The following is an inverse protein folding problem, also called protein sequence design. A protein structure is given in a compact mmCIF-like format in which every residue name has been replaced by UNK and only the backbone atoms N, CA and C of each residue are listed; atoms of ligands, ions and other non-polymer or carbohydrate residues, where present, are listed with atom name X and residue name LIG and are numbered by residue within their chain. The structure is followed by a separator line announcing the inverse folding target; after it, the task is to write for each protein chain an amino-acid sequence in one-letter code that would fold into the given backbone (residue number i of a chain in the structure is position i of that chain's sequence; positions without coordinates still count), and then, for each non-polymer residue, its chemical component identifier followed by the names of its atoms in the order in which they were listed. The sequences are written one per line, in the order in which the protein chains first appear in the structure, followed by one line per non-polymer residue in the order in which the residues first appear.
data_IF_117644386322
#
_entry.id   IF_117644386322
#
_cell.length_a   1.000
_cell.length_b   1.000
_cell.length_c   1.000
_cell.angle_alpha   90.00
_cell.angle_beta   90.00
_cell.angle_gamma   90.00
#
_symmetry.space_group_name_H-M   'P 1'
#
loop_
_entity.id
_entity.type
_entity.pdbx_description
1 polymer ?
#
# COMPACT_ATOMS: atom_id res chain seq x y z
N UNK A 1 -0.19 25.55 30.54
CA UNK A 1 -0.70 24.41 30.93
C UNK A 1 -1.40 24.00 30.28
N UNK A 2 -1.33 23.54 29.47
CA UNK A 2 -2.04 21.98 28.17
C UNK A 2 -3.42 21.88 28.61
N UNK A 3 -4.50 21.67 27.86
CA UNK A 3 -5.38 21.47 27.99
C UNK A 3 -5.69 19.85 28.18
N UNK A 4 -6.00 19.96 29.43
CA UNK A 4 -6.37 17.98 29.90
C UNK A 4 -7.15 17.13 28.44
N UNK A 5 -7.65 18.02 27.77
CA UNK A 5 -8.31 17.13 26.43
C UNK A 5 -7.61 17.19 25.29
N UNK A 6 -6.49 17.55 25.47
CA UNK A 6 -5.75 17.86 24.18
C UNK A 6 -4.78 16.93 24.40
N UNK A 7 -4.22 16.40 25.41
CA UNK A 7 -3.13 15.38 25.54
C UNK A 7 -4.03 14.47 25.58
N UNK A 8 -4.94 13.83 26.11
CA UNK A 8 -5.51 12.82 25.67
C UNK A 8 -5.97 12.18 24.32
N UNK A 9 -6.27 13.50 23.86
CA UNK A 9 -6.89 12.97 22.46
C UNK A 9 -5.38 12.66 20.94
N UNK A 10 -4.16 13.71 21.14
CA UNK A 10 -3.01 13.14 20.72
C UNK A 10 -2.40 11.73 20.86
N UNK A 11 -2.92 11.16 22.54
CA UNK A 11 -2.25 9.51 22.72
C UNK A 11 -3.33 8.69 22.42
N UNK A 12 -4.66 9.20 21.68
CA UNK A 12 -5.68 8.56 21.49
C UNK A 12 -4.84 7.83 19.93
N UNK A 13 -4.84 9.25 19.09
CA UNK A 13 -4.15 8.89 17.80
C UNK A 13 -2.88 8.35 17.97
N UNK A 14 -2.01 8.60 18.87
CA UNK A 14 -0.84 7.36 19.03
C UNK A 14 -0.78 6.15 19.07
N UNK A 15 -2.14 5.36 20.35
CA UNK A 15 -2.50 4.62 20.36
C UNK A 15 -2.97 3.94 19.24
N UNK A 16 -4.39 4.41 18.12
CA UNK A 16 -4.06 3.91 16.93
C UNK A 16 -2.45 3.19 15.85
N UNK A 17 -1.84 4.71 15.69
CA UNK A 17 -0.53 4.68 15.01
C UNK A 17 -0.32 2.64 15.62
N UNK A 18 0.29 3.09 17.03
CA UNK A 18 1.18 1.58 17.18
C UNK A 18 0.53 0.80 16.91
N UNK A 19 -0.58 0.27 16.80
CA UNK A 19 -1.76 -0.90 16.68
C UNK A 19 -1.78 -1.42 15.11
N UNK A 20 -1.65 -0.34 14.46
CA UNK A 20 -0.92 -0.16 13.06
C UNK A 20 0.35 -0.44 12.55
N UNK A 21 1.32 -0.11 13.50
CA UNK A 21 2.80 -0.37 13.76
C UNK A 21 3.43 0.91 12.65
N UNK A 22 3.01 1.97 12.84
CA UNK A 22 3.23 3.52 12.19
C UNK A 22 4.03 4.29 13.18
N UNK A 23 4.17 3.70 14.47
CA UNK A 23 4.28 4.65 15.41
C UNK A 23 6.13 4.90 15.45
N UNK A 24 6.98 5.35 15.52
CA UNK A 24 8.18 5.51 15.95
C UNK A 24 8.39 4.95 17.01
N UNK A 25 9.75 4.43 16.98
CA UNK A 25 10.45 4.12 18.41
C UNK A 25 10.62 5.36 19.59
N UNK A 26 10.56 6.06 19.39
CA UNK A 26 10.10 7.80 19.98
C UNK A 26 8.76 7.63 20.74
N UNK A 27 8.16 7.75 20.13
CA UNK A 27 6.82 8.29 20.20
C UNK A 27 6.25 7.08 20.94
N UNK A 28 6.37 5.81 20.22
CA UNK A 28 5.96 4.32 21.06
C UNK A 28 6.37 4.00 22.61
N UNK A 29 7.68 4.96 23.09
CA UNK A 29 8.13 5.31 24.54
C UNK A 29 7.15 6.49 24.85
N UNK A 30 6.95 7.20 24.46
CA UNK A 30 5.92 8.68 25.24
C UNK A 30 4.75 7.72 25.21
N UNK A 31 4.12 7.00 24.09
CA UNK A 31 2.87 6.56 24.78
C UNK A 31 2.97 5.00 25.31
N UNK A 32 3.73 4.34 25.88
CA UNK A 32 4.38 3.68 26.63
C UNK A 32 4.21 4.36 28.29
N UNK A 33 4.66 5.42 28.45
CA UNK A 33 4.76 6.27 29.19
C UNK A 33 3.78 6.77 29.72
N UNK A 34 2.90 7.07 28.71
CA UNK A 34 1.53 7.77 29.07
C UNK A 34 0.25 6.45 29.79
N UNK A 35 0.75 5.89 29.28
CA UNK A 35 -0.81 4.59 29.47
C UNK A 35 -0.21 4.07 30.83
N UNK A 36 1.21 4.12 31.29
CA UNK A 36 1.36 3.95 32.88
C UNK A 36 0.65 4.47 33.69
N UNK A 37 0.86 5.65 33.09
CA UNK A 37 -0.09 7.04 34.24
C UNK A 37 -1.50 7.40 34.12
N UNK A 38 -2.45 7.28 33.10
CA UNK A 38 -3.13 7.30 32.70
C UNK A 38 -4.49 6.06 32.50
N UNK A 39 -5.24 5.72 33.43
CA UNK A 39 -6.30 4.63 33.15
C UNK A 39 -7.09 5.34 31.89
N UNK A 40 -7.48 6.58 31.50
CA UNK A 40 -8.42 6.52 30.31
C UNK A 40 -7.56 6.10 28.94
N UNK A 41 -6.23 6.70 28.64
CA UNK A 41 -6.04 6.03 27.38
C UNK A 41 -5.45 4.63 27.09
N UNK A 42 -4.93 4.20 28.39
CA UNK A 42 -5.10 2.74 28.68
C UNK A 42 -5.93 1.70 28.28
N UNK A 43 -7.08 2.21 28.60
CA UNK A 43 -8.41 1.60 28.42
C UNK A 43 -8.90 1.87 26.87
N UNK A 44 -8.52 2.69 26.41
CA UNK A 44 -8.89 3.03 24.53
C UNK A 44 -7.62 1.80 23.81
N UNK A 45 -6.73 2.13 24.42
CA UNK A 45 -5.64 1.85 23.37
C UNK A 45 -6.21 0.24 23.44
N UNK A 46 -6.16 -0.64 25.02
CA UNK A 46 -6.72 -1.99 24.95
C UNK A 46 -8.04 -2.34 24.21
N UNK A 47 -8.90 -1.55 24.09
CA UNK A 47 -9.72 -1.68 23.41
C UNK A 47 -10.01 -2.08 21.64
N UNK A 48 -8.80 -0.83 20.83
CA UNK A 48 -8.57 -0.75 20.08
C UNK A 48 -7.49 -1.94 19.76
N UNK A 49 -6.96 -2.49 20.03
CA UNK A 49 -5.93 -3.82 20.07
C UNK A 49 -6.84 -4.75 19.88
N UNK A 50 -7.96 -5.13 21.31
CA UNK A 50 -8.96 -6.02 20.65
C UNK A 50 -9.73 -5.91 19.72
N UNK A 51 -10.53 -5.26 18.82
CA UNK A 51 -10.90 -4.74 17.60
C UNK A 51 -9.74 -5.37 16.55
N UNK A 52 -8.45 -5.14 16.48
CA UNK A 52 -7.33 -5.42 15.69
C UNK A 52 -7.37 -7.31 15.23
N UNK A 53 -7.19 -7.69 16.94
CA UNK A 53 -7.03 -9.07 16.93
C UNK A 53 -8.55 -9.90 16.74
N UNK A 54 -9.42 -9.25 16.33
CA UNK A 54 -10.90 -9.78 16.45
C UNK A 54 -11.10 -9.52 14.98
N UNK A 55 -10.80 -8.84 14.36
CA UNK A 55 -11.09 -8.47 12.56
C UNK A 55 -9.97 -8.33 12.15
N UNK A 56 -8.79 -8.83 12.39
CA UNK A 56 -7.77 -10.13 11.21
C UNK A 56 -7.33 -11.32 12.43
N UNK A 57 -8.33 -12.59 11.73
CA UNK A 57 -8.52 -13.42 12.04
C UNK A 57 -6.99 -14.30 11.65
N UNK A 58 -6.36 -13.71 10.48
CA UNK A 58 -5.18 -13.96 10.14
C UNK A 58 -3.76 -14.59 10.40
N UNK A 59 -3.54 -14.67 11.47
CA UNK A 59 -2.36 -15.06 12.35
C UNK A 59 -2.38 -16.07 13.50
N UNK A 60 -3.87 -17.14 13.23
CA UNK A 60 -4.36 -18.23 14.03
C UNK A 60 -4.12 -19.19 13.71
N UNK A 61 -3.95 -19.53 12.42
CA UNK A 61 -3.13 -20.72 12.09
C UNK A 61 -1.71 -20.75 11.73
N UNK A 62 -1.21 -20.70 12.94
CA UNK A 62 -0.03 -21.46 12.66
C UNK A 62 1.05 -22.04 14.41
N UNK A 63 0.44 -22.59 15.28
CA UNK A 63 0.76 -22.78 16.57
C UNK A 63 0.00 -24.19 17.12
N UNK A 64 1.45 -25.22 16.01
CA UNK A 64 0.88 -26.61 16.75
C UNK A 64 2.23 -27.07 16.94
N UNK A 65 2.20 -27.83 17.83
CA UNK A 65 3.57 -28.20 19.30
C UNK A 65 4.60 -27.87 19.40
N UNK A 66 4.34 -27.37 21.12
CA UNK A 66 5.86 -27.47 21.81
C UNK A 66 5.50 -26.43 22.99
N UNK A 67 4.65 -26.11 23.11
CA UNK A 67 4.50 -24.66 24.11
C UNK A 67 3.35 -24.81 24.94
N UNK A 68 3.36 -25.75 25.50
CA UNK A 68 2.24 -25.61 26.47
C UNK A 68 2.97 -26.85 27.79
N UNK A 69 3.52 -25.61 28.90
CA UNK A 69 3.74 -26.35 30.08
C UNK A 69 4.16 -24.66 31.13
N UNK A 70 3.65 -23.73 30.85
CA UNK A 70 3.98 -22.70 31.71
C UNK A 70 2.36 -21.75 32.26
N UNK A 71 1.18 -22.17 31.10
CA UNK A 71 -0.27 -21.57 31.51
C UNK A 71 -0.44 -22.03 32.52
N UNK A 72 -0.73 -23.08 32.90
CA UNK A 72 -1.90 -24.35 33.44
C UNK A 72 -1.49 -23.94 35.13
N UNK A 73 -0.73 -22.95 35.61
CA UNK A 73 -0.79 -22.59 37.30
C UNK A 73 -1.13 -21.79 37.98
N UNK A 74 -2.29 -20.92 37.17
CA UNK A 74 -2.21 -19.51 37.45
C UNK A 74 -3.99 -19.42 38.03
N UNK A 75 -4.97 -20.25 37.61
CA UNK A 75 -6.16 -20.10 37.57
C UNK A 75 -6.72 -21.30 38.14
N UNK A 76 -6.29 -21.54 39.42
CA UNK A 76 -7.08 -22.34 39.92
C UNK A 76 -6.97 -22.31 41.07
N UNK A 77 -8.33 -21.06 41.50
CA UNK A 77 -8.85 -20.53 42.87
C UNK A 77 -9.29 -19.21 43.07
N UNK A 78 -10.79 -19.55 43.89
CA UNK A 78 -12.11 -19.02 43.76
C UNK A 78 -13.00 -18.58 42.17
N UNK A 79 -13.66 -19.59 42.26
CA UNK A 79 -15.03 -19.83 41.50
C UNK A 79 -16.08 -19.69 42.92
N UNK A 80 -17.02 -18.88 43.54
CA UNK A 80 -18.27 -19.87 44.32
C UNK A 80 -19.35 -19.50 42.94
N UNK A 81 -19.67 -20.96 42.47
CA UNK A 81 -21.46 -20.67 42.08
C UNK A 81 -22.27 -20.11 43.14
N UNK A 82 -22.98 -19.51 41.96
CA UNK A 82 -24.63 -19.69 41.67
C UNK A 82 -25.36 -19.14 40.64
N UNK A 83 -26.67 -19.90 40.50
CA UNK A 83 -26.96 -19.70 39.30
C UNK A 83 -28.20 -19.06 39.51
N UNK A 84 -28.85 -18.03 38.35
CA UNK A 84 -30.23 -17.22 38.46
C UNK A 84 -29.94 -16.85 36.47
N UNK A 85 -31.23 -17.53 35.89
CA UNK A 85 -31.61 -16.35 34.66
C UNK A 85 -31.66 -15.18 34.65
N UNK A 86 -31.11 -13.69 33.87
CA UNK A 86 -31.48 -12.85 34.17
C UNK A 86 -31.24 -12.43 32.65
N UNK A 87 -32.23 -12.01 31.77
CA UNK A 87 -32.29 -11.29 30.74
C UNK A 87 -31.99 -9.79 31.46
N UNK A 88 -30.27 -9.51 30.64
CA UNK A 88 -30.27 -8.24 30.69
C UNK A 88 -30.86 -7.16 29.49
N UNK A 89 -31.55 -6.60 29.56
CA UNK A 89 -32.16 -5.40 28.52
C UNK A 89 -31.32 -4.76 28.54
N UNK A 90 -30.73 -4.13 27.65
CA UNK A 90 -29.57 -3.42 27.15
C UNK A 90 -30.15 -1.97 27.74
N UNK A 91 -30.11 -1.31 28.63
CA UNK A 91 -31.02 -0.28 29.06
C UNK A 91 -30.15 1.04 27.77
N UNK A 92 -31.00 2.06 28.04
CA UNK A 92 -31.27 3.61 27.02
C UNK A 92 -29.82 4.14 27.73
N UNK A 93 -28.96 4.22 27.15
CA UNK A 93 -28.08 5.63 27.92
C UNK A 93 -28.43 6.91 27.14
N UNK A 94 -29.37 7.58 26.94
CA UNK A 94 -28.81 9.00 26.15
C UNK A 94 -27.71 9.94 26.51
N UNK A 95 -26.99 9.12 25.10
CA UNK A 95 -25.56 10.21 24.59
C UNK A 95 -26.25 11.47 24.79
N UNK A 96 -26.48 12.79 25.74
CA UNK A 96 -26.41 13.86 24.76
C UNK A 96 -25.12 14.33 24.81
N UNK A 97 -24.12 14.28 24.00
CA UNK A 97 -23.46 15.77 23.72
C UNK A 97 -22.66 15.26 22.18
N UNK A 98 -23.51 15.36 21.35
CA UNK A 98 -23.06 15.65 20.29
C UNK A 98 -23.22 17.05 19.22
N UNK A 99 -22.61 17.94 19.82
CA UNK A 99 -22.52 19.07 19.53
C UNK A 99 -21.39 19.72 19.38
N UNK A 100 -21.21 20.06 18.26
CA UNK A 100 -20.21 21.16 17.39
C UNK A 100 -18.64 20.84 16.94
N UNK A 101 -18.96 19.60 16.02
CA UNK A 101 -17.56 19.56 15.31
C UNK A 101 -18.12 20.17 14.04
N UNK A 102 -18.75 21.15 13.67
CA UNK A 102 -19.09 21.68 12.32
C UNK A 102 -18.83 22.76 11.94
N UNK A 103 -18.15 23.69 11.50
CA UNK A 103 -17.92 24.98 10.74
C UNK A 103 -16.44 24.85 10.11
N UNK A 104 -15.56 24.51 9.66
CA UNK A 104 -13.87 24.50 8.74
C UNK A 104 -14.27 23.71 7.52
N UNK A 105 -15.68 22.55 7.53
CA UNK A 105 -15.67 21.63 5.97
C UNK A 105 -15.98 22.05 5.26
N UNK A 106 -16.90 23.34 5.33
CA UNK A 106 -18.09 24.09 4.81
C UNK A 106 -17.66 24.52 3.76
N UNK A 107 -16.59 24.98 3.83
CA UNK A 107 -15.61 25.84 2.56
C UNK A 107 -15.24 25.21 1.65
N UNK A 108 -15.24 23.72 1.88
CA UNK A 108 -15.06 23.07 0.03
C UNK A 108 -15.76 22.28 -0.62
N UNK A 109 -17.27 22.23 0.04
CA UNK A 109 -18.18 21.70 -0.65
C UNK A 109 -18.39 22.36 -1.88
N UNK A 110 -17.46 22.34 -3.27
CA UNK A 110 -18.15 23.19 -4.43
C UNK A 110 -17.13 22.37 -5.83
N UNK A 111 -15.86 21.95 -5.17
CA UNK A 111 -15.06 21.53 -6.56
C UNK A 111 -14.87 20.20 -6.66
N UNK A 112 -15.45 19.67 -7.56
CA UNK A 112 -15.94 18.42 -8.28
C UNK A 112 -14.89 17.28 -8.22
N UNK A 113 -14.91 16.58 -7.30
CA UNK A 113 -14.01 15.81 -6.39
C UNK A 113 -13.01 15.10 -6.68
N UNK A 114 -12.67 14.09 -8.33
CA UNK A 114 -12.05 13.16 -8.42
C UNK A 114 -10.30 14.21 -8.54
N UNK A 115 -10.32 15.33 -8.64
CA UNK A 115 -9.22 15.61 -9.18
C UNK A 115 -8.14 16.11 -7.71
N UNK A 116 -8.76 16.47 -6.65
CA UNK A 116 -8.10 16.35 -5.25
C UNK A 116 -7.47 14.96 -4.84
N UNK A 117 -8.12 13.99 -4.97
CA UNK A 117 -7.85 12.72 -4.75
C UNK A 117 -6.77 12.43 -5.31
N UNK A 118 -6.25 12.67 -6.55
CA UNK A 118 -5.52 12.48 -7.37
C UNK A 118 -4.10 13.24 -7.31
N UNK A 119 -3.95 14.60 -6.58
CA UNK A 119 -2.78 15.27 -6.42
C UNK A 119 -2.67 15.01 -4.70
N UNK A 120 -3.69 14.48 -3.77
CA UNK A 120 -2.76 13.64 -2.68
C UNK A 120 -2.21 12.49 -2.76
N UNK A 121 -2.60 11.47 -3.82
CA UNK A 121 -2.04 10.34 -4.07
C UNK A 121 -0.70 10.21 -4.52
N UNK A 122 -0.55 11.71 -5.70
CA UNK A 122 0.42 11.98 -6.10
C UNK A 122 1.74 12.57 -4.61
N UNK A 123 0.69 13.19 -4.24
CA UNK A 123 1.73 13.90 -2.77
C UNK A 123 2.48 12.65 -1.73
N UNK A 124 1.44 11.47 -1.54
CA UNK A 124 2.04 10.38 -0.59
C UNK A 124 3.10 9.56 -1.55
N UNK A 125 2.91 8.96 -2.38
CA UNK A 125 3.89 8.61 -3.28
C UNK A 125 5.20 9.63 -3.17
N UNK A 126 5.29 10.80 -3.28
CA UNK A 126 6.43 11.46 -3.53
C UNK A 126 7.26 11.71 -1.83
N UNK A 127 6.42 11.47 -0.64
CA UNK A 127 6.96 11.61 -0.03
C UNK A 127 6.90 9.71 0.87
N UNK A 128 6.35 9.19 0.47
CA UNK A 128 7.39 7.45 0.00
C UNK A 128 8.32 7.33 -0.11
N UNK A 129 8.63 7.76 -1.08
CA UNK A 129 9.78 7.75 -2.07
C UNK A 129 10.92 8.35 -1.46
N UNK A 130 10.86 9.75 -1.05
CA UNK A 130 11.52 10.24 -0.24
C UNK A 130 11.85 9.69 1.20
N UNK A 131 10.92 9.27 1.94
CA UNK A 131 11.54 8.79 2.87
C UNK A 131 11.95 7.35 2.74
N UNK A 132 11.85 6.35 2.15
CA UNK A 132 12.54 5.97 1.31
C UNK A 132 13.94 5.59 0.89
N UNK A 133 14.36 6.55 -0.28
CA UNK A 133 15.82 7.23 -0.33
C UNK A 133 16.29 8.08 1.03
N UNK A 134 15.48 8.38 1.43
CA UNK A 134 16.56 9.06 2.87
C UNK A 134 17.30 7.63 4.22
N UNK A 135 16.17 7.06 3.78
CA UNK A 135 16.55 5.69 4.86
C UNK A 135 17.89 4.34 4.19
N UNK A 136 17.93 4.88 3.04
CA UNK A 136 18.85 3.75 2.16
C UNK A 136 20.31 4.75 1.84
N UNK A 137 20.00 5.96 2.00
CA UNK A 137 21.18 7.29 2.27
C UNK A 137 22.04 6.37 3.74
N UNK A 138 21.02 6.67 4.55
CA UNK A 138 21.38 6.63 6.30
C UNK A 138 22.04 5.27 6.11
N UNK A 139 21.87 4.14 5.71
CA UNK A 139 22.54 2.92 5.49
C UNK A 139 23.36 2.90 5.12
N UNK A 140 23.32 3.24 3.70
CA UNK A 140 24.76 3.29 3.05
C UNK A 140 26.18 4.22 3.71
N UNK A 141 25.94 4.92 4.52
CA UNK A 141 26.79 6.02 5.43
C UNK A 141 27.19 4.94 6.34
N UNK A 142 26.10 4.59 6.80
CA UNK A 142 26.63 3.17 8.12
C UNK A 142 27.33 2.09 7.60
N UNK A 143 27.38 1.56 6.79
CA UNK A 143 27.78 0.46 5.99
C UNK A 143 29.54 1.15 5.50
N UNK A 144 29.31 2.13 5.17
CA UNK A 144 30.92 2.99 5.11
C UNK A 144 31.51 2.94 6.10
N UNK A 145 31.08 4.02 7.50
CA UNK A 145 31.69 3.78 8.73
C UNK A 145 32.08 2.16 8.97
N UNK A 146 31.11 1.59 9.04
CA UNK A 146 31.24 0.28 9.69
C UNK A 146 32.43 -0.55 8.73
N UNK A 147 32.76 -0.40 7.70
CA UNK A 147 33.72 -0.80 6.52
C UNK A 147 35.07 -0.19 6.78
N UNK A 148 34.99 0.83 7.10
CA UNK A 148 36.46 1.90 7.54
C UNK A 148 36.73 1.79 8.71
N UNK A 149 35.80 0.76 9.63
CA UNK A 149 36.22 0.33 10.92
C UNK A 149 37.39 -0.84 11.13
N UNK A 150 36.13 -1.66 9.96
CA UNK A 150 36.75 -2.94 9.55
C UNK A 150 38.17 -2.97 8.85
N UNK A 151 38.79 -1.96 7.75
CA UNK A 151 39.88 -1.47 7.49
C UNK A 151 40.87 -1.51 8.72
N UNK A 152 40.49 -0.23 9.60
CA UNK A 152 41.62 -0.15 10.61
C UNK A 152 42.49 -1.01 11.03
N UNK A 153 40.84 -2.04 11.95
CA UNK A 153 41.29 -3.18 13.14
C UNK A 153 42.27 -4.16 12.06
N UNK A 154 41.66 -3.99 10.48
CA UNK A 154 42.65 -5.11 9.83
C UNK A 154 43.77 -4.54 9.72
N UNK A 155 44.26 -3.07 9.88
CA UNK A 155 45.77 -3.15 9.42
C UNK A 155 46.46 -2.65 11.27
N UNK A 156 46.00 -2.36 12.04
CA UNK A 156 46.26 -2.73 13.47
C UNK A 156 46.84 -4.77 13.70
N UNK A 157 46.11 -5.38 13.22
CA UNK A 157 45.89 -6.94 12.92
C UNK A 157 47.22 -7.31 12.23
N UNK A 158 47.48 -6.68 10.92
CA UNK A 158 48.66 -7.03 10.28
C UNK A 158 49.92 -5.96 10.91
N UNK A 159 49.81 -4.98 11.48
CA UNK A 159 50.72 -4.44 12.61
C UNK A 159 51.73 -5.21 13.75
N UNK A 160 50.41 -6.23 14.38
CA UNK A 160 51.00 -6.78 15.33
C UNK A 160 51.53 -7.91 14.94
N UNK A 161 50.96 -8.68 14.02
CA UNK A 161 51.62 -9.81 13.63
C UNK A 161 53.07 -9.63 13.01
N UNK A 162 53.27 -8.52 12.37
CA UNK A 162 54.41 -8.33 11.98
C UNK A 162 55.63 -7.70 13.18
N UNK A 163 55.56 -7.12 14.17
CA UNK A 163 55.94 -7.13 15.46
C UNK A 163 56.14 -8.50 16.30
N UNK A 164 55.24 -9.70 15.84
CA UNK A 164 55.74 -10.96 16.66
C UNK A 164 56.58 -11.50 15.55
N UNK A 165 56.35 -11.15 14.67
CA UNK A 165 57.53 -12.44 13.70
C UNK A 165 58.92 -11.61 13.22
N UNK A 166 59.03 -10.52 14.14
CA UNK A 166 60.49 -10.11 14.19
C UNK A 166 61.59 -11.05 14.58
N UNK A 167 62.33 -11.96 14.45
CA UNK A 167 63.04 -12.12 14.81
C UNK A 167 64.75 -12.27 15.77
N UNK A 168 64.75 -10.86 15.71
CA UNK A 168 65.49 -9.77 15.97
C UNK A 168 65.82 -10.16 17.18
N UNK A 169 65.16 -9.75 18.26
CA UNK A 169 65.17 -9.26 19.84
C UNK A 169 65.84 -10.81 20.68
N UNK A 170 66.05 -11.72 20.13
CA UNK A 170 66.70 -12.90 21.19
C UNK A 170 68.43 -12.86 20.99
N UNK A 171 69.11 -12.59 20.95
CA UNK A 171 70.99 -12.14 20.85
C UNK A 171 71.55 -11.76 22.17
N UNK A 172 71.23 -11.93 22.96
CA UNK A 172 72.14 -11.98 24.44
C UNK A 172 71.17 -13.26 25.21
N UNK A 173 72.20 -14.24 25.12
CA UNK A 173 73.13 -15.36 26.05
C UNK A 173 74.37 -15.26 26.36
N UNK A 174 74.40 -14.41 27.61
CA UNK A 174 76.08 -14.31 28.17
C UNK A 174 76.79 -15.93 28.10
N UNK A 175 77.79 -15.63 27.98
CA UNK A 175 78.85 -17.36 27.66
C UNK A 175 78.81 -17.45 29.28
N UNK A 176 78.76 -19.19 29.20
CA UNK A 176 79.30 -19.69 30.26
C UNK A 176 80.53 -20.02 30.60
N UNK A 177 81.04 -19.82 31.92
CA UNK A 177 82.45 -19.73 32.68
C UNK A 177 83.04 -20.94 32.46
N UNK A 178 84.56 -20.65 31.78
CA UNK A 178 85.36 -21.85 31.72
C UNK A 178 85.86 -22.82 32.98
N UNK A 179 85.87 -23.46 33.11
CA UNK A 179 86.27 -24.07 34.55
C UNK A 179 87.92 -24.48 34.22
N UNK A 180 89.00 -23.70 35.18
CA UNK A 180 90.58 -24.21 35.26
C UNK A 180 91.00 -25.46 35.34
N UNK A 181 91.88 -25.76 34.59
CA UNK A 181 92.59 -27.00 35.13
C UNK A 181 93.54 -26.77 36.37
N UNK A 182 93.37 -27.98 37.30
CA UNK A 182 93.91 -28.24 38.26
C UNK A 182 95.40 -28.50 37.89
N UNK A 183 96.80 -27.92 38.05
CA UNK A 183 98.01 -28.33 38.50
C UNK A 183 98.25 -28.65 39.82
N UNK A 184 99.05 -30.11 40.27
CA UNK A 184 99.50 -30.43 41.40
C UNK A 184 100.21 -29.71 42.02
N UNK A 185 100.18 -30.02 43.20
CA UNK A 185 101.24 -29.74 44.51
C UNK A 185 100.86 -29.30 45.67
N UNK A 186 102.26 -30.62 46.27
CA UNK A 186 101.97 -30.76 47.45
C UNK A 186 101.18 -30.01 48.93
N UNK A 187 100.70 -30.44 49.97
CA UNK A 187 101.15 -30.57 51.75
C UNK A 187 99.58 -30.74 52.23
N UNK A 188 100.25 -31.67 52.98
CA UNK A 188 99.40 -32.54 53.80
C UNK A 188 99.54 -31.92 55.30
N UNK A 189 98.91 -30.96 55.28
CA UNK A 189 98.26 -30.40 56.62
C UNK A 189 97.15 -29.47 56.84
N UNK A 190 96.12 -29.06 56.10
CA UNK A 190 95.25 -28.39 55.50
C UNK A 190 93.75 -29.39 55.28
N UNK A 191 93.53 -30.54 55.47
CA UNK A 191 92.63 -30.72 54.44
C UNK A 191 90.97 -30.55 55.40
N UNK A 192 91.09 -30.86 56.47
CA UNK A 192 89.95 -30.60 57.43
C UNK A 192 89.06 -29.68 57.00
N UNK A 193 89.14 -28.16 56.60
CA UNK A 193 88.89 -26.49 56.33
C UNK A 193 87.96 -27.38 55.13
N UNK A 194 88.61 -28.08 54.32
CA UNK A 194 88.22 -28.24 52.64
C UNK A 194 87.20 -28.55 52.79
N UNK A 195 87.35 -29.80 53.34
CA UNK A 195 85.96 -31.45 53.08
C UNK A 195 84.59 -30.22 53.59
N UNK A 196 84.92 -29.88 54.85
CA UNK A 196 83.56 -28.68 54.89
C UNK A 196 82.95 -27.92 54.42
N UNK A 197 83.99 -27.01 53.23
CA UNK A 197 83.43 -25.96 52.48
C UNK A 197 83.00 -26.86 51.29
N UNK A 198 83.41 -28.31 51.04
CA UNK A 198 82.86 -28.95 49.68
C UNK A 198 81.48 -29.77 49.84
N UNK A 199 81.04 -29.86 51.45
CA UNK A 199 79.84 -30.10 51.89
C UNK A 199 78.64 -29.34 52.14
N UNK A 200 78.83 -28.14 52.23
CA UNK A 200 78.49 -27.02 52.26
C UNK A 200 77.97 -26.84 51.19
N UNK A 201 78.80 -26.37 50.21
CA UNK A 201 78.37 -26.53 48.55
C UNK A 201 77.56 -27.56 47.82
N UNK A 202 77.58 -29.20 48.28
CA UNK A 202 76.94 -29.90 47.47
C UNK A 202 75.78 -29.49 48.71
N UNK A 203 75.25 -29.56 49.82
CA UNK A 203 74.12 -29.12 49.94
C UNK A 203 73.35 -28.32 49.38
N UNK A 204 74.12 -27.06 49.22
CA UNK A 204 73.38 -25.92 48.41
C UNK A 204 73.12 -26.18 47.16
N UNK A 205 74.03 -26.90 45.94
CA UNK A 205 73.27 -27.69 45.24
C UNK A 205 72.58 -28.58 44.88
N UNK A 206 72.56 -29.45 46.14
CA UNK A 206 71.29 -30.00 46.11
C UNK A 206 69.77 -29.67 46.59
N UNK A 207 69.97 -28.45 47.54
CA UNK A 207 68.77 -27.43 47.25
C UNK A 207 68.34 -26.51 45.97
N UNK A 208 69.33 -25.98 45.53
CA UNK A 208 69.23 -25.36 44.04
C UNK A 208 68.35 -26.48 43.04
N UNK A 209 68.99 -27.63 43.29
CA UNK A 209 68.41 -28.32 42.35
C UNK A 209 67.20 -28.73 42.61
N UNK A 210 66.79 -28.77 43.88
CA UNK A 210 65.00 -28.96 44.33
C UNK A 210 64.28 -28.01 43.81
N UNK A 211 64.97 -26.99 44.10
CA UNK A 211 64.36 -25.15 43.60
C UNK A 211 63.83 -25.58 42.01
N UNK A 212 64.69 -25.71 41.55
CA UNK A 212 64.55 -25.96 39.78
C UNK A 212 63.83 -26.68 39.31
N UNK A 213 63.71 -28.32 40.43
CA UNK A 213 62.64 -29.22 39.99
C UNK A 213 62.00 -28.67 40.40
N UNK A 214 61.20 -28.00 41.16
CA UNK A 214 59.79 -27.65 41.92
C UNK A 214 59.56 -26.36 40.31
N UNK A 215 60.40 -25.57 40.29
CA UNK A 215 60.15 -24.26 39.59
C UNK A 215 59.63 -25.02 37.88
N UNK A 216 60.50 -25.96 37.44
CA UNK A 216 60.23 -26.69 36.23
C UNK A 216 59.04 -27.23 36.28
N UNK A 217 58.39 -27.69 37.61
CA UNK A 217 57.36 -28.72 37.81
C UNK A 217 55.97 -27.97 37.43
N UNK A 218 55.43 -26.78 38.16
CA UNK A 218 55.04 -25.50 37.95
C UNK A 218 55.04 -25.05 36.75
N UNK A 219 56.09 -24.63 36.15
CA UNK A 219 56.14 -24.17 34.47
C UNK A 219 55.17 -25.34 33.77
N UNK A 220 55.74 -26.96 33.92
CA UNK A 220 54.86 -28.26 33.12
C UNK A 220 53.24 -27.68 33.67
N UNK A 221 52.97 -27.58 34.85
CA UNK A 221 51.38 -27.66 35.20
C UNK A 221 50.85 -26.41 34.61
N UNK A 222 51.75 -25.38 34.54
CA UNK A 222 51.07 -24.25 33.80
C UNK A 222 50.81 -24.09 32.14
N UNK A 223 52.60 -24.65 31.68
CA UNK A 223 51.82 -25.04 30.26
C UNK A 223 50.97 -26.15 29.76
N UNK A 224 50.80 -27.02 30.33
CA UNK A 224 49.69 -27.92 30.52
C UNK A 224 48.32 -26.90 30.47
N UNK A 225 47.80 -26.59 31.82
CA UNK A 225 46.89 -25.46 31.68
C UNK A 225 46.50 -24.58 30.11
N UNK A 226 47.82 -24.16 29.86
CA UNK A 226 47.52 -23.19 28.79
C UNK A 226 47.31 -24.20 27.25
N UNK A 227 47.51 -24.99 27.26
CA UNK A 227 46.92 -25.81 26.19
C UNK A 227 45.65 -26.64 26.23
N UNK A 228 45.27 -26.72 27.29
CA UNK A 228 43.80 -27.36 28.06
C UNK A 228 42.87 -25.58 27.31
N UNK A 229 43.15 -24.79 27.62
CA UNK A 229 42.68 -23.26 27.25
C UNK A 229 42.33 -23.11 25.61
N UNK A 230 43.42 -23.65 25.21
CA UNK A 230 43.61 -23.59 23.55
C UNK A 230 42.95 -24.63 22.92
N UNK A 231 42.62 -25.93 23.75
CA UNK A 231 41.63 -26.45 23.20
C UNK A 231 40.81 -26.37 23.03
N UNK A 232 40.20 -25.78 24.48
CA UNK A 232 38.98 -25.32 24.81
C UNK A 232 38.31 -24.15 23.66
N UNK A 233 39.09 -23.57 23.68
CA UNK A 233 39.00 -22.42 22.42
C UNK A 233 38.77 -22.68 21.11
N UNK A 234 39.77 -23.37 20.60
CA UNK A 234 39.45 -23.89 19.76
C UNK A 234 38.19 -24.84 19.12
N UNK A 235 37.89 -25.78 20.21
CA UNK A 235 36.46 -26.25 20.10
C UNK A 235 35.56 -25.16 20.25
N UNK A 236 35.35 -24.48 20.84
CA UNK A 236 34.27 -23.24 20.56
C UNK A 236 34.19 -22.79 19.27
N UNK A 237 35.39 -22.36 18.62
CA UNK A 237 35.51 -21.95 17.48
C UNK A 237 34.76 -22.46 16.76
N UNK A 238 34.80 -23.75 16.44
CA UNK A 238 34.58 -25.17 15.76
C UNK A 238 33.14 -24.88 15.74
N UNK A 239 32.79 -25.35 17.04
CA UNK A 239 31.21 -24.86 17.31
C UNK A 239 30.67 -23.70 16.73
N UNK A 240 30.89 -22.46 16.89
CA UNK A 240 30.48 -21.04 16.08
C UNK A 240 30.55 -21.02 14.59
N UNK A 241 31.34 -21.82 13.93
CA UNK A 241 31.15 -21.79 12.87
C UNK A 241 30.73 -22.58 12.35
N UNK A 242 29.98 -23.54 12.85
CA UNK A 242 28.82 -25.10 13.06
C UNK A 242 27.68 -24.31 12.97
N UNK A 243 27.69 -23.43 13.88
CA UNK A 243 26.03 -22.71 14.01
C UNK A 243 25.94 -21.53 12.32
N UNK A 244 27.51 -21.23 12.42
CA UNK A 244 27.14 -19.96 11.41
C UNK A 244 26.57 -20.42 9.76
N UNK A 245 26.95 -21.75 9.71
CA UNK A 245 26.74 -22.50 8.49
C UNK A 245 25.21 -23.32 9.00
N UNK A 246 25.34 -23.65 9.48
CA UNK A 246 23.71 -23.86 9.29
C UNK A 246 22.89 -22.60 9.72
N UNK A 247 23.16 -21.34 9.84
CA UNK A 247 22.04 -20.42 9.93
C UNK A 247 22.11 -19.44 8.80
N UNK A 248 23.25 -19.83 7.74
CA UNK A 248 23.25 -19.46 6.90
C UNK A 248 22.53 -20.23 5.87
N UNK A 249 22.63 -21.71 6.05
CA UNK A 249 21.84 -22.49 5.10
C UNK A 249 20.29 -22.01 4.84
N UNK A 250 19.88 -21.89 6.51
CA UNK A 250 18.39 -21.73 6.78
C UNK A 250 18.27 -20.36 6.12
N UNK A 251 18.65 -19.11 6.25
CA UNK A 251 18.21 -17.83 5.41
C UNK A 251 18.31 -18.14 4.50
N UNK A 252 19.20 -19.54 3.42
CA UNK A 252 19.44 -19.69 1.81
C UNK A 252 17.87 -20.48 1.87
N UNK A 253 17.72 -21.42 2.22
CA UNK A 253 16.53 -21.66 2.42
C UNK A 253 14.98 -20.95 2.44
N UNK A 254 14.69 -19.90 3.75
CA UNK A 254 13.82 -18.91 3.99
C UNK A 254 13.68 -18.08 2.39
N UNK A 255 14.81 -17.61 2.10
CA UNK A 255 15.07 -16.51 1.19
C UNK A 255 14.80 -17.98 -0.41
N UNK A 256 14.89 -18.77 -0.80
CA UNK A 256 14.17 -19.43 -1.52
C UNK A 256 12.75 -20.02 -1.50
N UNK A 257 12.02 -19.96 -0.15
CA UNK A 257 10.81 -19.96 0.42
C UNK A 257 10.18 -19.21 -0.09
N UNK A 258 10.20 -17.59 0.02
CA UNK A 258 10.13 -16.23 -0.14
C UNK A 258 10.01 -15.89 -1.57
N UNK A 259 11.08 -16.67 -2.35
CA UNK A 259 11.07 -16.15 -3.69
C UNK A 259 9.61 -17.27 -4.42
N UNK A 260 9.67 -18.07 -4.21
CA UNK A 260 8.50 -19.11 -4.32
C UNK A 260 7.14 -18.68 -4.69
N UNK A 261 6.62 -18.07 -3.04
CA UNK A 261 5.53 -17.72 -2.69
C UNK A 261 5.31 -15.86 -3.14
N UNK A 262 6.64 -15.33 -3.79
CA UNK A 262 6.89 -14.30 -4.65
C UNK A 262 5.98 -14.60 -6.04
N UNK A 263 6.59 -15.48 -6.35
CA UNK A 263 5.90 -15.92 -7.31
C UNK A 263 4.23 -16.60 -7.95
N UNK A 264 4.29 -17.06 -6.46
CA UNK A 264 2.79 -17.76 -6.54
C UNK A 264 1.53 -16.70 -6.20
N UNK A 265 2.25 -15.71 -5.40
CA UNK A 265 1.32 -14.11 -5.23
C UNK A 265 1.16 -13.48 -6.57
N UNK A 266 2.04 -13.77 -6.90
CA UNK A 266 2.65 -12.12 -8.74
C UNK A 266 1.41 -13.04 -9.35
N UNK A 267 1.30 -14.86 -9.44
CA UNK A 267 0.17 -15.59 -10.56
C UNK A 267 -1.52 -15.33 -10.16
N UNK A 268 -1.40 -15.08 -8.92
CA UNK A 268 -2.91 -15.06 -8.05
C UNK A 268 -3.12 -13.66 -8.58
N UNK A 269 -2.49 -12.90 -8.41
CA UNK A 269 -3.16 -11.38 -8.76
C UNK A 269 -2.93 -11.11 -10.19
N UNK A 270 -2.06 -12.19 -10.90
CA UNK A 270 -2.66 -11.92 -12.50
C UNK A 270 -3.72 -12.38 -12.92
N UNK A 271 -4.03 -13.46 -11.90
CA UNK A 271 -5.60 -14.17 -12.38
C UNK A 271 -6.99 -13.36 -12.25
N UNK A 272 -6.88 -12.52 -10.70
CA UNK A 272 -7.93 -11.79 -10.45
C UNK A 272 -8.05 -10.61 -11.39
N UNK A 273 -7.04 -9.72 -12.17
CA UNK A 273 -6.83 -8.97 -12.72
C UNK A 273 -7.82 -9.28 -14.30
N UNK A 274 -7.31 -11.02 -14.82
CA UNK A 274 -8.18 -11.22 -15.78
C UNK A 274 -9.74 -11.31 -15.47
N UNK A 275 -9.61 -11.80 -14.28
CA UNK A 275 -11.16 -12.19 -13.85
C UNK A 275 -12.13 -11.03 -13.54
N UNK A 276 -11.59 -10.04 -13.37
CA UNK A 276 -12.18 -8.50 -12.95
C UNK A 276 -12.08 -8.28 -15.05
N UNK A 277 -11.33 -8.13 -15.25
CA UNK A 277 -11.41 -7.93 -16.92
C UNK A 277 -12.64 -8.58 -17.50
N UNK A 278 -12.83 -9.75 -17.15
CA UNK A 278 -13.55 -10.63 -17.70
C UNK A 278 -15.24 -10.32 -17.24
N UNK A 279 -15.34 -10.07 -15.65
CA UNK A 279 -16.67 -9.53 -15.12
C UNK A 279 -16.88 -8.05 -15.78
N UNK A 280 -16.50 -7.09 -15.99
CA UNK A 280 -16.38 -5.91 -16.63
C UNK A 280 -16.81 -6.23 -18.16
N UNK A 281 -16.04 -6.77 -18.82
CA UNK A 281 -16.73 -7.22 -20.26
C UNK A 281 -18.41 -7.54 -20.65
N UNK A 282 -18.21 -8.91 -19.51
CA UNK A 282 -19.82 -9.14 -19.66
C UNK A 282 -20.56 -8.44 -19.13
N UNK A 283 -20.07 -7.42 -17.81
CA UNK A 283 -21.95 -6.56 -17.55
C UNK A 283 -21.58 -5.40 -18.41
N UNK A 284 -20.91 -5.24 -18.96
CA UNK A 284 -21.03 -4.19 -20.21
C UNK A 284 -21.71 -5.11 -21.30
N UNK A 285 -21.43 -6.37 -21.70
CA UNK A 285 -22.37 -6.70 -22.69
C UNK A 285 -23.70 -6.80 -22.28
N UNK A 286 -24.33 -7.21 -21.70
CA UNK A 286 -25.12 -7.41 -20.60
C UNK A 286 -26.29 -6.05 -20.64
N UNK A 287 -25.39 -5.03 -20.32
CA UNK A 287 -26.12 -3.78 -20.33
C UNK A 287 -26.62 -3.28 -21.17
N UNK A 288 -25.59 -3.35 -22.48
CA UNK A 288 -25.64 -3.20 -24.05
C UNK A 288 -27.23 -3.76 -24.19
N UNK A 289 -27.15 -5.39 -24.16
CA UNK A 289 -27.94 -5.72 -25.10
C UNK A 289 -29.49 -5.70 -23.93
N UNK A 290 -29.30 -5.37 -22.58
CA UNK A 290 -30.89 -4.49 -22.22
C UNK A 290 -31.07 -3.13 -22.61
N UNK A 291 -30.40 -2.54 -22.92
CA UNK A 291 -30.38 -1.04 -23.69
C UNK A 291 -30.97 -1.29 -25.13
N UNK A 292 -30.48 -2.60 -26.02
CA UNK A 292 -31.08 -3.27 -27.16
C UNK A 292 -32.73 -3.43 -27.24
N UNK A 293 -32.95 -4.55 -25.99
CA UNK A 293 -34.44 -4.94 -25.82
C UNK A 293 -35.01 -4.05 -25.26
N UNK A 294 -34.91 -2.66 -24.36
CA UNK A 294 -35.63 -1.77 -24.13
C UNK A 294 -36.02 -0.84 -25.53
N UNK A 295 -35.03 -0.69 -26.64
CA UNK A 295 -34.77 -0.16 -27.26
C UNK A 295 -35.98 -0.96 -28.72
N UNK A 296 -36.20 -1.38 -28.60
CA UNK A 296 -37.11 -2.44 -29.44
C UNK A 296 -38.45 -2.71 -28.49
N UNK A 297 -38.35 -2.62 -27.56
CA UNK A 297 -39.68 -2.72 -27.21
C UNK A 297 -40.32 -0.97 -27.61
N UNK A 298 -39.69 -0.39 -27.01
CA UNK A 298 -39.86 1.06 -27.27
C UNK A 298 -40.48 0.95 -29.27
N UNK A 299 -39.71 0.52 -30.10
CA UNK A 299 -39.86 0.18 -31.31
C UNK A 299 -41.80 0.17 -31.52
N UNK A 300 -41.74 -1.56 -31.10
CA UNK A 300 -42.27 -2.28 -31.43
C UNK A 300 -43.69 -1.40 -31.00
N UNK A 301 -44.09 -0.65 -29.50
CA UNK A 301 -44.80 -0.14 -29.03
C UNK A 301 -45.08 1.08 -30.09
N UNK A 302 -44.40 1.78 -30.69
CA UNK A 302 -44.49 2.67 -31.18
C UNK A 302 -45.18 1.82 -32.54
N UNK A 303 -44.71 1.14 -33.27
CA UNK A 303 -45.32 0.72 -34.83
C UNK A 303 -46.77 -0.11 -34.65
N UNK A 304 -47.00 -0.57 -32.81
CA UNK A 304 -48.44 -0.64 -32.40
C UNK A 304 -49.61 0.19 -32.40
N UNK A 305 -49.00 1.41 -32.30
CA UNK A 305 -49.86 2.45 -31.84
C UNK A 305 -51.32 2.75 -32.62
N UNK A 306 -52.32 2.75 -32.50
CA UNK A 306 -53.51 3.25 -33.25
C UNK A 306 -53.33 4.44 -33.82
N UNK A 307 -52.83 5.45 -33.14
CA UNK A 307 -52.61 7.02 -33.45
C UNK A 307 -51.04 7.20 -34.18
N UNK A 308 -50.72 6.04 -34.33
CA UNK A 308 -49.46 6.54 -35.50
C UNK A 308 -49.60 7.11 -36.65
N UNK A 309 -48.87 8.33 -36.74
CA UNK A 309 -48.96 8.92 -37.80
C UNK A 309 -47.36 9.41 -38.85
N UNK A 310 -47.42 8.70 -39.85
CA UNK A 310 -46.12 8.92 -40.92
C UNK A 310 -46.35 9.76 -41.59
N UNK A 311 -45.00 11.04 -41.46
CA UNK A 311 -45.45 12.12 -42.07
C UNK A 311 -44.16 12.52 -43.06
N UNK A 312 -44.17 12.41 -44.13
CA UNK A 312 -42.58 13.07 -45.02
C UNK A 312 -42.67 14.32 -44.56
N UNK A 313 -41.34 14.82 -44.09
CA UNK A 313 -41.00 15.77 -44.10
C UNK A 313 -40.14 16.02 -45.45
N UNK A 314 -40.29 17.69 -45.29
CA UNK A 314 -39.96 18.34 -46.96
C UNK A 314 -38.78 19.40 -46.52
N UNK A 315 -37.94 19.32 -47.12
CA UNK A 315 -36.83 20.70 -47.29
C UNK A 315 -37.94 21.88 -48.03
N UNK A 316 -37.33 22.76 -46.85
CA UNK A 316 -37.95 24.38 -47.01
C UNK A 316 -36.86 25.20 -47.21
N UNK A 317 -36.88 25.53 -48.85
CA UNK A 317 -35.70 26.44 -49.26
C UNK A 317 -35.99 27.55 -48.85
N UNK A 318 -35.08 28.40 -48.53
CA UNK A 318 -35.42 30.30 -48.02
C UNK A 318 -36.45 30.99 -48.50
N UNK A 319 -37.21 30.33 -50.38
CA UNK A 319 -38.23 31.24 -51.18
C UNK A 319 -39.43 30.05 -50.71
N UNK A 320 -39.90 28.93 -50.07
CA UNK A 320 -40.70 28.14 -49.72
C UNK A 320 -41.30 27.32 -50.47
N UNK A 321 -39.95 27.23 -51.73
CA UNK A 321 -40.00 25.83 -52.42
C UNK A 321 -40.06 24.45 -51.93
N UNK A 322 -41.15 23.96 -51.68
CA UNK A 322 -40.68 22.38 -51.09
C UNK A 322 -39.94 21.70 -51.88
N UNK A 323 -38.59 20.78 -51.97
CA UNK A 323 -37.78 19.89 -52.59
C UNK A 323 -38.57 18.34 -52.33
N UNK A 324 -37.35 17.46 -53.00
CA UNK A 324 -37.75 15.67 -52.43
C UNK A 324 -37.39 15.86 -50.66
N UNK A 325 -38.59 14.95 -50.37
CA UNK A 325 -38.46 14.57 -49.02
C UNK A 325 -37.26 14.49 -48.63
N UNK A 326 -36.75 14.83 -47.19
CA UNK A 326 -35.46 14.56 -46.57
C UNK A 326 -35.68 13.77 -45.52
N UNK A 327 -36.77 13.16 -44.80
CA UNK A 327 -37.08 13.08 -43.60
C UNK A 327 -38.51 12.23 -43.68
N UNK A 328 -38.88 11.67 -42.06
CA UNK A 328 -40.01 10.93 -41.79
C UNK A 328 -40.14 11.63 -40.08
N UNK A 329 -40.96 11.40 -40.17
CA UNK A 329 -41.80 12.22 -38.19
C UNK A 329 -43.30 10.91 -38.27
N UNK A 330 -42.41 9.72 -37.31
CA UNK A 330 -43.73 9.36 -36.39
C UNK A 330 -43.81 10.17 -35.29
N UNK A 331 -45.17 10.12 -35.51
CA UNK A 331 -45.82 10.47 -34.47
C UNK A 331 -47.31 10.28 -34.11
N UNK A 332 -46.86 10.00 -32.38
CA UNK A 332 -48.26 9.11 -31.64
C UNK A 332 -48.86 10.10 -30.79
N UNK A 333 -49.81 10.55 -30.92
CA UNK A 333 -50.39 11.43 -30.31
C UNK A 333 -50.48 11.82 -28.64
N UNK A 334 -50.20 12.38 -28.12
CA UNK A 334 -50.05 12.17 -26.59
C UNK A 334 -49.04 11.16 -26.07
N UNK A 335 -48.16 10.77 -27.03
CA UNK A 335 -47.15 9.98 -26.45
C UNK A 335 -45.65 10.17 -26.86
N UNK A 336 -45.71 10.30 -28.15
CA UNK A 336 -44.08 10.40 -28.30
C UNK A 336 -43.90 10.75 -29.75
N UNK A 337 -42.97 11.51 -30.03
CA UNK A 337 -42.72 12.03 -32.00
C UNK A 337 -41.12 11.40 -32.03
N UNK A 338 -40.52 10.94 -33.06
CA UNK A 338 -39.56 10.38 -33.79
C UNK A 338 -39.40 10.72 -34.85
N UNK A 339 -38.13 12.03 -34.86
CA UNK A 339 -38.18 12.45 -36.17
C UNK A 339 -36.79 12.19 -36.12
N UNK A 340 -36.94 11.14 -37.92
CA UNK A 340 -35.58 11.07 -39.30
C UNK A 340 -35.09 12.04 -39.89
N UNK A 341 -34.01 12.61 -39.91
CA UNK A 341 -33.50 13.38 -40.78
C UNK A 341 -32.49 12.95 -42.08
N UNK A 342 -32.22 13.02 -42.97
CA UNK A 342 -31.48 12.61 -44.13
C UNK A 342 -30.27 13.80 -44.88
N UNK A 343 -29.06 13.90 -44.85
CA UNK A 343 -28.46 14.32 -45.25
C UNK A 343 -27.94 15.82 -44.88
N UNK A 344 -28.67 16.37 -43.61
CA UNK A 344 -28.34 17.62 -42.91
C UNK A 344 -26.96 18.29 -42.77
N UNK A 345 -25.95 17.67 -42.88
CA UNK A 345 -24.89 18.23 -43.22
C UNK A 345 -24.15 18.33 -44.40
N UNK A 346 -25.10 17.84 -45.61
CA UNK A 346 -23.92 17.96 -46.90
C UNK A 346 -24.63 18.97 -47.63
N UNK A 347 -25.32 19.77 -47.04
CA UNK A 347 -25.59 21.15 -48.07
C UNK A 347 -25.13 22.70 -47.81
N UNK A 348 -24.08 22.85 -46.95
CA UNK A 348 -23.56 24.18 -46.21
C UNK A 348 -22.09 24.12 -46.11
N UNK A 349 -21.07 24.06 -46.47
CA UNK A 349 -19.58 24.33 -46.66
C UNK A 349 -19.85 25.59 -45.38
N UNK A 350 -19.50 25.10 -44.52
CA UNK A 350 -18.55 26.20 -43.18
C UNK A 350 -19.35 26.25 -41.83
N UNK A 351 -20.24 24.92 -41.91
CA UNK A 351 -21.07 24.85 -40.37
C UNK A 351 -20.42 23.64 -39.72
N UNK A 352 -19.36 23.37 -39.62
CA UNK A 352 -18.64 22.35 -38.81
C UNK A 352 -19.04 21.88 -37.09
N UNK A 353 -19.58 23.20 -37.16
CA UNK A 353 -19.93 23.30 -35.35
C UNK A 353 -21.63 23.24 -34.69
N UNK A 354 -22.26 23.31 -36.48
CA UNK A 354 -23.79 23.55 -36.12
C UNK A 354 -24.45 22.15 -35.45
N UNK A 355 -25.19 22.73 -34.43
CA UNK A 355 -26.63 21.48 -34.07
C UNK A 355 -27.53 22.04 -34.77
N UNK A 356 -28.28 20.90 -34.99
CA UNK A 356 -29.37 21.01 -35.71
C UNK A 356 -31.01 20.91 -34.59
N UNK A 357 -31.61 21.62 -34.88
CA UNK A 357 -32.50 21.56 -33.63
C UNK A 357 -34.09 21.57 -33.94
N UNK A 358 -34.77 20.59 -33.65
CA UNK A 358 -36.04 20.64 -34.01
C UNK A 358 -37.06 21.59 -33.30
N UNK A 359 -38.22 22.19 -33.25
CA UNK A 359 -39.10 23.05 -32.67
C UNK A 359 -40.43 22.56 -33.60
N UNK A 360 -41.28 22.56 -32.27
CA UNK A 360 -42.98 22.53 -32.86
C UNK A 360 -43.83 23.95 -32.35
N UNK A 361 -44.33 24.59 -33.15
CA UNK A 361 -45.33 25.29 -33.16
C UNK A 361 -46.92 25.35 -33.33
N UNK A 362 -47.38 25.74 -32.76
CA UNK A 362 -49.01 25.57 -32.56
C UNK A 362 -49.43 26.42 -33.47
N UNK A 363 -50.24 26.07 -34.37
CA UNK A 363 -51.00 26.62 -35.90
C UNK A 363 -49.69 27.09 -36.90
N UNK A 364 -48.84 28.34 -36.90
CA UNK A 364 -48.51 28.62 -37.55
C UNK A 364 -46.88 28.99 -37.16
N UNK A 365 -45.78 28.84 -38.12
CA UNK A 365 -44.78 28.67 -37.69
C UNK A 365 -43.74 29.52 -37.31
N UNK A 366 -44.84 30.67 -36.53
CA UNK A 366 -44.18 31.76 -36.12
C UNK A 366 -44.55 31.93 -34.48
N UNK A 367 -46.10 31.26 -33.99
CA UNK A 367 -46.37 31.72 -32.99
C UNK A 367 -46.19 30.27 -31.72
N UNK A 368 -46.07 30.06 -30.31
CA UNK A 368 -46.01 29.11 -29.51
C UNK A 368 -44.49 28.38 -30.01
N UNK A 369 -43.57 28.61 -30.61
CA UNK A 369 -42.54 27.89 -30.73
C UNK A 369 -41.58 27.32 -29.39
N UNK A 370 -41.88 25.79 -29.77
CA UNK A 370 -41.26 24.90 -28.35
C UNK A 370 -40.32 24.60 -28.83
N UNK A 371 -39.11 24.03 -28.17
CA UNK A 371 -37.60 23.12 -28.61
C UNK A 371 -38.46 21.90 -28.21
N UNK A 372 -38.04 20.97 -29.42
CA UNK A 372 -38.09 19.25 -29.01
C UNK A 372 -36.73 18.70 -28.85
N UNK A 373 -35.95 19.49 -29.27
CA UNK A 373 -34.32 18.93 -28.91
C UNK A 373 -33.41 19.07 -30.22
N UNK A 374 -32.23 18.24 -29.82
CA UNK A 374 -31.34 18.86 -31.23
C UNK A 374 -30.85 16.99 -31.49
N UNK A 375 -30.80 17.27 -32.93
CA UNK A 375 -30.83 16.11 -33.22
C UNK A 375 -29.47 15.00 -33.30
N UNK A 376 -29.58 14.02 -33.26
CA UNK A 376 -27.85 13.24 -33.22
C UNK A 376 -28.01 12.16 -34.13
N UNK A 377 -26.70 12.04 -34.18
CA UNK A 377 -26.23 11.24 -35.29
C UNK A 377 -26.42 9.56 -35.11
N UNK A 378 -27.20 8.71 -35.56
CA UNK A 378 -27.56 7.63 -35.68
C UNK A 378 -27.03 6.72 -36.25
N UNK A 379 -26.72 7.18 -38.01
CA UNK A 379 -25.96 6.10 -38.89
C UNK A 379 -25.17 6.80 -39.67
N UNK A 380 -23.89 6.79 -39.76
CA UNK A 380 -22.86 7.17 -40.20
C UNK A 380 -23.02 7.07 -41.79
N UNK A 381 -23.24 5.75 -41.97
CA UNK A 381 -23.47 5.06 -43.39
C UNK A 381 -24.20 6.29 -44.14
N UNK A 382 -26.24 5.85 -43.72
CA UNK A 382 -26.90 6.18 -43.89
C UNK A 382 -27.32 7.82 -43.86
N UNK A 383 -26.21 8.77 -43.32
CA UNK A 383 -26.13 9.80 -42.72
C UNK A 383 -27.61 10.55 -42.02
N UNK A 384 -27.90 9.45 -41.59
CA UNK A 384 -29.08 9.69 -40.85
C UNK A 384 -29.18 10.44 -39.43
N UNK A 385 -30.26 11.09 -39.23
CA UNK A 385 -29.99 12.22 -38.10
C UNK A 385 -31.33 11.49 -37.54
N UNK A 386 -31.24 11.72 -35.50
CA UNK A 386 -32.70 11.20 -35.10
C UNK A 386 -33.00 12.18 -33.99
N UNK A 387 -34.33 12.36 -33.97
CA UNK A 387 -34.67 12.78 -32.49
C UNK A 387 -35.88 12.21 -31.95
N UNK A 388 -35.68 12.02 -30.30
CA UNK A 388 -36.93 11.76 -29.99
C UNK A 388 -37.35 12.56 -28.47
N UNK A 389 -38.85 12.87 -28.89
CA UNK A 389 -39.22 13.18 -27.82
C UNK A 389 -40.82 12.74 -27.36
N UNK A 390 -40.60 12.41 -26.07
CA UNK A 390 -41.45 12.00 -25.05
C UNK A 390 -42.57 12.74 -24.27
N UNK A 391 -42.75 13.63 -24.60
CA UNK A 391 -43.42 14.54 -23.81
C UNK A 391 -44.62 14.77 -23.96
N UNK A 392 -45.71 14.17 -23.70
CA UNK A 392 -47.46 13.81 -23.89
C UNK A 392 -47.97 15.65 -23.98
N UNK A 393 -47.53 16.48 -23.21
CA UNK A 393 -48.54 17.77 -22.85
C UNK A 393 -47.73 18.46 -24.14
N UNK A 394 -46.89 18.74 -24.58
CA UNK A 394 -46.16 19.68 -25.45
C UNK A 394 -46.50 19.09 -26.67
N UNK A 395 -46.52 17.76 -27.11
CA UNK A 395 -47.11 17.12 -28.20
C UNK A 395 -48.56 17.44 -28.93
N UNK A 396 -49.37 17.16 -27.53
CA UNK A 396 -50.56 17.48 -27.84
C UNK A 396 -51.23 19.11 -28.11
N UNK A 397 -50.05 19.80 -27.98
CA UNK A 397 -50.36 21.43 -28.48
C UNK A 397 -49.44 21.67 -30.04
N UNK A 398 -48.81 20.82 -30.10
CA UNK A 398 -47.65 20.92 -31.49
C UNK A 398 -48.39 20.66 -32.81
N UNK A 399 -48.97 21.65 -33.98
CA UNK A 399 -49.42 21.25 -35.06
C UNK A 399 -48.47 21.31 -36.35
N UNK A 400 -47.33 21.82 -36.17
CA UNK A 400 -46.30 22.02 -36.79
C UNK A 400 -44.82 21.66 -36.02
N UNK A 401 -43.73 21.14 -36.91
CA UNK A 401 -42.46 20.77 -36.64
C UNK A 401 -41.43 21.21 -37.49
N UNK A 402 -40.41 21.95 -37.54
CA UNK A 402 -39.44 22.34 -38.25
C UNK A 402 -38.15 22.54 -37.44
N UNK A 403 -37.30 22.25 -38.37
CA UNK A 403 -35.75 22.54 -38.26
C UNK A 403 -34.83 23.62 -38.67
N UNK A 404 -34.17 23.76 -37.60
CA UNK A 404 -33.70 24.92 -37.95
C UNK A 404 -31.90 24.35 -37.58
N UNK A 405 -30.81 25.36 -37.81
CA UNK A 405 -29.07 25.36 -37.66
C UNK A 405 -29.32 26.69 -36.49
N UNK A 406 -28.80 25.64 -35.35
CA UNK A 406 -28.57 26.63 -34.13
C UNK A 406 -26.80 26.26 -33.94
N UNK A 407 -26.29 27.08 -33.09
CA UNK A 407 -25.31 26.76 -32.18
C UNK A 407 -24.96 25.69 -31.74
N UNK A 408 -23.85 25.16 -31.57
CA UNK A 408 -22.86 24.37 -30.60
C UNK A 408 -23.91 24.50 -29.12
N UNK A 409 -24.56 22.96 -29.17
CA UNK A 409 -25.44 22.94 -27.95
C UNK A 409 -27.21 23.72 -28.08
N UNK A 410 -27.59 23.86 -28.79
CA UNK A 410 -28.58 24.35 -29.21
C UNK A 410 -28.87 25.99 -29.24
N UNK A 411 -30.01 26.72 -29.05
CA UNK A 411 -30.95 27.05 -28.57
C UNK A 411 -31.74 27.42 -27.78
N UNK A 412 -32.50 28.98 -27.38
CA UNK A 412 -34.14 28.56 -26.78
C UNK A 412 -34.87 29.32 -27.06
N UNK A 413 -34.49 29.70 -28.80
CA UNK A 413 -35.44 30.14 -29.81
C UNK A 413 -35.17 30.11 -30.72
N UNK A 414 -35.37 29.59 -32.20
CA UNK A 414 -35.00 29.62 -33.67
C UNK A 414 -34.49 30.80 -33.80
N UNK A 415 -32.99 30.69 -34.10
CA UNK A 415 -32.02 31.87 -34.36
C UNK A 415 -31.67 31.74 -35.76
N UNK A 416 -31.59 30.25 -36.43
CA UNK A 416 -31.44 29.72 -37.51
C UNK A 416 -32.39 29.57 -38.90
N UNK A 417 -31.82 29.64 -40.28
CA UNK A 417 -32.57 29.16 -41.12
C UNK A 417 -33.28 28.51 -41.23
N UNK A 418 -35.01 28.04 -41.05
CA UNK A 418 -35.38 26.94 -41.35
C UNK A 418 -34.77 25.79 -42.71
N UNK A 419 -34.46 24.74 -42.46
CA UNK A 419 -34.11 23.75 -43.02
C UNK A 419 -35.54 22.74 -43.38
N UNK A 420 -36.12 22.10 -42.67
CA UNK A 420 -36.92 21.28 -42.32
C UNK A 420 -38.15 21.45 -41.63
N UNK A 421 -39.69 21.42 -42.55
CA UNK A 421 -41.25 21.77 -41.60
C UNK A 421 -41.70 20.64 -42.55
N UNK A 422 -42.58 19.97 -41.43
CA UNK A 422 -43.73 19.10 -41.66
C UNK A 422 -45.35 19.78 -40.99
N UNK A 423 -46.14 19.43 -41.12
CA UNK A 423 -47.41 19.26 -40.59
C UNK A 423 -47.89 18.50 -40.07
N UNK A 424 -47.79 18.34 -38.70
CA UNK A 424 -48.17 16.96 -38.12
C UNK A 424 -49.95 16.99 -37.69
N UNK A 425 -50.45 17.78 -37.28
CA UNK A 425 -51.99 17.32 -37.48
C UNK A 425 -52.59 18.27 -38.43
N UNK A 426 -52.21 17.92 -39.40
CA UNK A 426 -53.18 18.54 -40.78
C UNK A 426 -54.48 17.89 -41.06
N UNK A 427 -55.33 18.63 -40.28
CA UNK A 427 -56.82 18.18 -40.70
C UNK A 427 -56.77 17.17 -42.27
N UNK A 428 -57.22 16.17 -42.27
CA UNK A 428 -57.55 15.55 -43.75
C UNK A 428 -58.14 16.42 -43.78
N UNK A 429 -57.76 17.14 -45.09
CA UNK A 429 -58.96 17.82 -45.99
C UNK A 429 -59.16 16.52 -46.98
N UNK A 430 -59.88 15.77 -46.64
CA UNK A 430 -60.62 14.75 -47.72
C UNK A 430 -61.54 15.41 -48.35
N UNK A 431 -61.30 15.15 -49.85
CA UNK A 431 -62.19 16.35 -50.52
C UNK A 431 -63.54 16.06 -50.63
#
# INVERSE_FOLDING_TARGET
MDNPSTVHERFGELSALAIIGQVSPEEYGELREHLESCALCRKEHEALSRILLAELPLAQEEKDSDLDTWAAERQAETSPRNPAGGKILLGDYPLKHAGRISSWWTKFAGMQAPSVYAYAAIFLLFVTVGALTIRVAKESNLERMRSAEVARLNEEIVGLRNQMHDPGAQKYLPASPSIPAITKGDETSGAAPKYSRLLARSLELETQLRTATEEIAILKQEAGSGVDQERQLSARLADTEDTLDKLTTELKIVRESHSQDGAIIARQQSQLIDAEEKLTAATSSMDRDRRLLVADRDIRDLMGARNLRIIDVFDVDGKGKTRKPFGRVFFTEGKSLIFYAFDLGNNQPGLQAAAYQAWGSEGSFEHGVRSLGIFYHDDQKANRWVLKFDDPDTLTEIDSVFVTTEPAGGSKKPTGGRLLAAYVKASLNHP
#
